data_IF_778365451643
#
_entry.id   IF_778365451643
#
_cell.length_a   1.000
_cell.length_b   1.000
_cell.length_c   1.000
_cell.angle_alpha   90.00
_cell.angle_beta   90.00
_cell.angle_gamma   90.00
#
_symmetry.space_group_name_H-M   'P 1'
#
loop_
_entity.id
_entity.type
_entity.pdbx_description
1 polymer ?
#
# COMPACT_ATOMS: atom_id res chain seq x y z
N UNK A 1 10.65 12.89 3.43
CA UNK A 1 10.81 12.78 2.03
C UNK A 1 9.47 12.60 1.88
N UNK A 2 8.74 13.53 0.85
CA UNK A 2 7.76 13.57 -0.09
C UNK A 2 8.05 12.57 -0.87
N UNK A 3 7.39 11.70 -1.57
CA UNK A 3 7.89 10.99 -2.64
C UNK A 3 6.97 11.55 -3.60
N UNK A 4 7.31 12.40 -4.56
CA UNK A 4 7.00 11.96 -5.97
C UNK A 4 7.62 12.22 -7.46
N UNK A 5 8.16 11.02 -7.72
CA UNK A 5 8.51 11.27 -9.46
C UNK A 5 7.58 12.40 -10.16
N UNK A 6 8.22 12.90 -10.78
CA UNK A 6 7.04 13.49 -11.87
C UNK A 6 8.09 13.19 -12.83
N UNK A 7 7.41 12.07 -13.68
CA UNK A 7 8.56 11.96 -14.86
C UNK A 7 8.21 12.82 -15.86
N UNK A 8 9.66 13.56 -16.78
CA UNK A 8 10.05 14.55 -17.30
C UNK A 8 8.81 14.11 -18.96
N UNK A 9 8.78 12.87 -18.95
CA UNK A 9 8.14 11.83 -20.43
C UNK A 9 6.38 11.64 -20.17
N UNK A 10 5.65 11.67 -21.17
CA UNK A 10 4.43 11.10 -20.68
C UNK A 10 4.51 9.72 -19.97
N UNK A 11 5.43 8.75 -21.12
CA UNK A 11 5.53 7.52 -20.96
C UNK A 11 6.90 7.01 -20.35
N UNK A 12 7.70 7.33 -19.81
CA UNK A 12 8.67 6.51 -19.61
C UNK A 12 8.79 4.85 -19.65
N UNK A 13 10.19 4.61 -19.95
CA UNK A 13 10.01 3.20 -20.06
C UNK A 13 10.32 2.83 -18.61
N UNK A 14 10.02 1.67 -18.67
CA UNK A 14 10.30 0.91 -16.77
C UNK A 14 11.65 1.14 -16.88
N UNK A 15 12.47 0.66 -17.59
CA UNK A 15 13.91 0.96 -17.16
C UNK A 15 14.58 2.46 -16.76
N UNK A 16 13.90 3.34 -17.52
CA UNK A 16 13.99 5.07 -16.88
C UNK A 16 13.23 4.98 -15.68
N UNK A 17 12.00 4.30 -15.27
CA UNK A 17 12.02 4.61 -14.14
C UNK A 17 12.29 4.33 -12.93
N UNK A 18 12.99 2.98 -13.13
CA UNK A 18 13.75 2.23 -12.09
C UNK A 18 14.99 3.13 -11.78
N UNK A 19 15.55 3.36 -12.73
CA UNK A 19 17.27 4.12 -12.74
C UNK A 19 16.44 5.51 -11.81
N UNK A 20 15.54 6.37 -12.24
CA UNK A 20 14.92 7.42 -11.60
C UNK A 20 14.49 7.32 -9.96
N UNK A 21 13.80 5.47 -9.65
CA UNK A 21 13.37 5.59 -8.68
C UNK A 21 14.36 4.43 -7.41
N UNK A 22 15.81 4.30 -8.15
CA UNK A 22 17.15 3.24 -7.75
C UNK A 22 17.17 3.25 -6.26
N UNK A 23 17.37 4.54 -6.14
CA UNK A 23 17.86 4.78 -4.26
C UNK A 23 17.06 4.53 -3.52
N UNK A 24 15.93 4.60 -3.77
CA UNK A 24 14.63 4.38 -2.51
C UNK A 24 13.97 3.09 -2.85
N UNK A 25 14.40 2.30 -4.08
CA UNK A 25 14.31 1.23 -4.31
C UNK A 25 15.42 0.20 -3.46
N UNK A 26 16.76 0.64 -3.12
CA UNK A 26 17.49 0.07 -2.88
C UNK A 26 17.23 -0.14 -1.48
N UNK A 27 16.91 0.97 -0.77
CA UNK A 27 17.05 1.41 0.95
C UNK A 27 15.57 0.40 0.95
N UNK A 28 14.45 0.64 0.36
CA UNK A 28 13.51 0.00 1.08
C UNK A 28 13.58 -1.70 0.93
N UNK A 29 14.14 -2.64 -0.14
CA UNK A 29 14.58 -3.81 -0.15
C UNK A 29 15.81 -3.70 1.03
N UNK A 30 16.68 -3.31 1.25
CA UNK A 30 17.14 -2.84 2.88
C UNK A 30 16.62 -3.03 3.79
N UNK A 31 15.62 -2.39 3.93
CA UNK A 31 14.64 -2.27 5.44
C UNK A 31 13.37 -3.48 5.29
N UNK A 32 12.88 -3.97 4.59
CA UNK A 32 12.16 -4.71 4.23
C UNK A 32 12.52 -6.35 4.13
N UNK A 33 13.64 -6.68 3.53
CA UNK A 33 14.50 -8.09 3.33
C UNK A 33 13.40 -8.33 1.58
N UNK A 34 12.55 -7.28 1.04
CA UNK A 34 12.49 -8.06 -0.68
C UNK A 34 13.63 -7.90 -1.35
N UNK A 35 13.62 -8.70 -2.07
CA UNK A 35 14.93 -8.91 -3.36
C UNK A 35 14.16 -8.28 -4.71
N UNK A 36 14.73 -7.31 -5.10
CA UNK A 36 14.75 -6.84 -6.31
C UNK A 36 15.78 -6.66 -7.08
N UNK A 37 15.46 -8.15 -8.87
CA UNK A 37 16.83 -7.83 -9.32
C UNK A 37 16.19 -7.87 -10.65
N UNK A 38 17.14 -6.94 -11.34
CA UNK A 38 16.43 -6.32 -13.14
C UNK A 38 17.25 -7.36 -14.04
N UNK A 39 15.84 -7.86 -14.73
CA UNK A 39 16.33 -9.22 -15.63
C UNK A 39 15.33 -8.78 -16.95
N UNK A 40 16.12 -9.57 -18.03
CA UNK A 40 15.32 -8.80 -19.18
C UNK A 40 14.33 -7.95 -19.31
N UNK A 41 14.72 -6.84 -19.47
CA UNK A 41 14.03 -5.80 -19.22
C UNK A 41 12.54 -5.32 -18.43
N UNK A 42 12.41 -6.67 -17.45
CA UNK A 42 11.48 -6.61 -15.94
C UNK A 42 12.14 -6.42 -14.84
N UNK A 43 11.31 -5.99 -13.68
CA UNK A 43 11.78 -6.22 -12.50
C UNK A 43 11.08 -7.65 -12.19
N UNK A 44 12.20 -8.51 -11.21
CA UNK A 44 12.23 -9.43 -10.72
C UNK A 44 11.76 -9.54 -9.29
N UNK A 45 10.93 -9.59 -8.81
CA UNK A 45 10.61 -9.12 -7.30
C UNK A 45 10.42 -10.61 -6.18
N UNK A 46 11.29 -10.72 -5.30
CA UNK A 46 10.95 -12.15 -4.40
C UNK A 46 10.77 -11.38 -2.94
N UNK A 47 9.63 -11.37 -2.02
CA UNK A 47 9.43 -11.62 -0.70
C UNK A 47 9.25 -12.28 0.14
N UNK A 48 9.55 -14.09 -0.18
CA UNK A 48 9.31 -14.68 0.50
C UNK A 48 8.55 -14.54 1.57
N UNK A 49 6.94 -15.42 0.92
CA UNK A 49 7.56 -16.64 0.24
C UNK A 49 6.84 -16.26 -1.38
N UNK A 50 6.63 -15.10 -1.66
CA UNK A 50 6.08 -14.85 -2.78
C UNK A 50 6.77 -14.46 -3.70
N UNK A 51 6.91 -14.45 -5.34
CA UNK A 51 7.35 -13.44 -6.47
C UNK A 51 6.51 -13.42 -6.98
N UNK A 52 6.70 -12.07 -7.90
CA UNK A 52 6.30 -11.25 -8.44
C UNK A 52 7.34 -10.25 -9.82
N UNK A 53 6.55 -10.03 -10.64
CA UNK A 53 7.21 -9.51 -12.05
C UNK A 53 6.21 -7.92 -11.97
N UNK A 54 7.39 -6.83 -12.57
CA UNK A 54 6.58 -6.21 -12.97
C UNK A 54 7.61 -6.00 -14.54
N UNK A 55 6.53 -5.82 -15.34
CA UNK A 55 6.79 -5.73 -16.42
C UNK A 55 5.87 -4.45 -17.04
N UNK A 56 6.58 -3.64 -18.55
CA UNK A 56 5.71 -2.76 -19.48
C UNK A 56 5.40 -3.71 -20.74
N UNK A 57 4.13 -3.71 -20.68
CA UNK A 57 3.20 -4.34 -21.66
C UNK A 57 3.71 -4.29 -23.12
N UNK A 58 4.26 -4.76 -24.41
CA UNK A 58 4.31 -3.89 -25.75
C UNK A 58 3.52 -4.17 -26.14
N UNK A 59 2.35 -4.28 -25.60
CA UNK A 59 1.12 -3.47 -26.84
C UNK A 59 0.66 -1.91 -26.37
N UNK A 60 0.74 -1.65 -24.88
CA UNK A 60 0.35 -0.25 -25.38
C UNK A 60 1.55 -0.01 -24.11
N UNK A 61 2.38 -0.12 -23.76
CA UNK A 61 3.61 0.24 -22.86
C UNK A 61 2.96 0.82 -21.20
N UNK A 62 1.55 -0.09 -20.83
CA UNK A 62 1.03 -0.06 -19.66
C UNK A 62 2.42 -1.22 -18.59
N UNK A 63 2.50 -0.70 -17.05
CA UNK A 63 3.35 -1.31 -16.36
C UNK A 63 1.74 -2.05 -15.61
N UNK A 64 2.54 -3.33 -16.34
CA UNK A 64 1.78 -4.67 -15.29
C UNK A 64 2.46 -4.98 -14.37
N UNK A 65 1.74 -5.67 -13.44
CA UNK A 65 2.33 -6.56 -11.99
C UNK A 65 1.62 -8.03 -11.69
N UNK A 66 2.30 -8.59 -12.05
CA UNK A 66 2.26 -10.18 -12.06
C UNK A 66 2.88 -10.94 -10.85
N UNK A 67 1.99 -11.68 -10.07
CA UNK A 67 1.92 -12.43 -8.86
C UNK A 67 1.86 -13.66 -9.44
N UNK A 68 3.07 -14.55 -8.72
CA UNK A 68 3.32 -16.15 -8.75
C UNK A 68 2.33 -16.64 -8.18
N UNK A 69 1.77 -17.56 -8.35
CA UNK A 69 1.02 -18.63 -7.15
C UNK A 69 1.85 -18.95 -6.61
N UNK A 70 1.15 -18.66 -5.24
CA UNK A 70 1.29 -20.10 -4.37
C UNK A 70 0.46 -21.34 -4.20
N UNK A 71 -0.27 -21.14 -4.94
CA UNK A 71 -1.96 -22.58 -4.77
C UNK A 71 -2.07 -22.76 -6.11
N UNK A 72 -2.19 -23.46 -7.18
CA UNK A 72 -2.85 -24.29 -8.48
C UNK A 72 -4.01 -23.64 -8.33
N UNK A 73 -3.93 -22.17 -9.10
CA UNK A 73 -5.71 -21.28 -9.13
C UNK A 73 -5.38 -21.23 -10.73
N UNK A 74 -6.45 -22.28 -11.39
CA UNK A 74 -6.57 -22.16 -12.81
C UNK A 74 -6.70 -20.46 -13.45
N UNK A 75 -6.25 -20.12 -14.29
CA UNK A 75 -5.85 -18.74 -15.01
C UNK A 75 -7.30 -18.20 -15.05
N UNK A 76 -7.96 -17.29 -14.00
CA UNK A 76 -9.62 -17.36 -14.38
C UNK A 76 -9.72 -16.24 -15.01
N UNK A 77 -9.18 -15.50 -16.07
CA UNK A 77 -9.14 -14.48 -16.64
C UNK A 77 -8.35 -14.59 -18.55
N UNK A 78 -8.67 -15.12 -19.33
CA UNK A 78 -7.74 -14.35 -20.55
C UNK A 78 -7.78 -13.13 -20.65
N UNK A 79 -6.54 -12.76 -20.54
CA UNK A 79 -6.08 -10.82 -20.05
C UNK A 79 -5.39 -10.73 -22.33
N UNK A 80 -5.99 -9.48 -22.67
CA UNK A 80 -4.96 -8.91 -23.70
C UNK A 80 -3.81 -8.92 -23.45
N UNK A 81 -3.28 -8.66 -22.44
CA UNK A 81 -1.76 -8.59 -22.40
C UNK A 81 -1.09 -9.80 -22.20
N UNK A 82 0.50 -10.09 -22.14
CA UNK A 82 0.97 -11.38 -21.79
C UNK A 82 1.23 -12.10 -21.22
N UNK A 83 1.09 -13.18 -21.26
CA UNK A 83 0.81 -14.25 -20.15
C UNK A 83 2.18 -14.77 -19.82
N UNK A 84 2.64 -14.71 -18.47
CA UNK A 84 3.91 -15.02 -17.88
C UNK A 84 3.32 -16.28 -17.48
N UNK A 85 4.32 -17.59 -17.51
CA UNK A 85 3.90 -18.54 -17.14
C UNK A 85 4.36 -19.32 -15.75
N UNK A 86 3.04 -19.25 -14.83
CA UNK A 86 3.06 -19.68 -13.34
C UNK A 86 2.59 -18.64 -12.23
N UNK A 87 2.75 -17.58 -13.54
CA UNK A 87 1.50 -15.55 -13.03
C UNK A 87 0.15 -15.25 -13.56
N UNK A 88 0.14 -14.70 -12.48
CA UNK A 88 -1.34 -14.12 -13.18
C UNK A 88 -0.97 -12.30 -13.04
N UNK A 89 -2.05 -12.27 -13.65
CA UNK A 89 -1.75 -10.39 -13.99
C UNK A 89 -2.68 -10.08 -12.82
N UNK A 90 -2.12 -9.49 -11.78
CA UNK A 90 -2.61 -8.65 -10.68
C UNK A 90 -3.28 -7.43 -11.17
N UNK A 91 -4.55 -7.45 -10.85
CA UNK A 91 -4.93 -5.91 -11.04
C UNK A 91 -4.36 -4.97 -9.88
N UNK A 92 -3.35 -3.73 -10.93
CA UNK A 92 -3.21 -2.17 -9.97
C UNK A 92 -3.09 -1.04 -10.72
N UNK A 93 -3.39 -0.08 -10.25
CA UNK A 93 -3.55 1.52 -10.43
C UNK A 93 -2.04 1.73 -10.32
N UNK A 94 -1.17 1.63 -11.31
CA UNK A 94 0.60 2.04 -11.41
C UNK A 94 0.16 3.54 -10.97
N UNK A 95 1.40 3.99 -10.09
CA UNK A 95 1.90 4.89 -9.67
C UNK A 95 3.71 5.19 -10.17
N UNK A 96 4.07 4.52 -9.12
CA UNK A 96 5.70 3.92 -9.12
C UNK A 96 6.22 2.33 -8.76
N UNK A 97 7.30 2.15 -8.89
CA UNK A 97 8.26 1.08 -8.85
C UNK A 97 7.60 0.97 -7.33
N UNK A 98 8.56 1.99 -6.40
CA UNK A 98 8.14 2.09 -5.00
C UNK A 98 6.99 1.62 -4.37
N UNK A 99 5.87 2.85 -5.38
CA UNK A 99 4.65 2.22 -4.48
C UNK A 99 4.22 0.78 -4.74
N UNK A 100 4.42 0.72 -5.87
CA UNK A 100 3.76 -1.18 -6.28
C UNK A 100 4.87 -1.99 -5.40
N UNK A 101 6.30 -2.11 -4.99
CA UNK A 101 7.12 -2.68 -3.67
C UNK A 101 6.32 -2.33 -2.77
N UNK A 102 5.78 -1.02 -1.86
CA UNK A 102 4.98 -1.37 -0.59
C UNK A 102 3.64 -1.75 -1.00
N UNK A 103 3.00 -2.13 -2.23
CA UNK A 103 1.77 -2.85 -2.19
C UNK A 103 2.15 -4.05 -1.78
N UNK A 104 3.37 -4.91 -2.68
CA UNK A 104 3.67 -6.30 -2.06
C UNK A 104 4.10 -6.54 -1.09
N UNK A 105 4.68 -5.82 -0.11
CA UNK A 105 5.34 -5.70 1.23
C UNK A 105 3.90 -5.47 1.96
N UNK A 106 2.81 -5.05 1.97
CA UNK A 106 1.70 -5.17 2.65
C UNK A 106 1.06 -6.60 2.53
N UNK A 107 1.12 -7.13 1.16
CA UNK A 107 0.35 -8.33 0.52
C UNK A 107 1.21 -9.61 1.34
N UNK A 108 2.66 -9.26 1.37
CA UNK A 108 3.52 -10.21 2.15
C UNK A 108 2.81 -10.11 3.87
N UNK A 109 2.47 -9.05 4.19
CA UNK A 109 2.02 -9.05 5.84
C UNK A 109 0.93 -9.63 5.96
N UNK A 110 -0.03 -9.38 4.95
CA UNK A 110 -0.99 -10.24 5.06
C UNK A 110 -0.89 -11.93 4.93
N UNK A 111 -0.29 -12.05 3.98
CA UNK A 111 -0.12 -13.37 4.09
C UNK A 111 0.81 -13.74 5.36
N UNK A 112 1.80 -13.64 5.70
CA UNK A 112 1.99 -13.93 6.88
C UNK A 112 1.45 -14.13 8.44
N UNK A 113 0.68 -12.87 8.06
CA UNK A 113 -0.49 -12.40 9.24
C UNK A 113 0.47 -11.66 10.42
N UNK A 114 1.29 -10.91 9.62
CA UNK A 114 2.26 -10.10 10.69
C UNK A 114 1.64 -8.88 11.01
N UNK A 115 1.41 -8.36 12.16
CA UNK A 115 1.40 -6.95 12.48
C UNK A 115 2.11 -5.94 12.87
N UNK A 116 2.64 -5.14 12.28
CA UNK A 116 3.47 -3.90 12.60
C UNK A 116 2.45 -2.87 12.41
N UNK A 117 3.02 -1.80 14.31
CA UNK A 117 2.42 -0.55 13.96
C UNK A 117 2.90 0.21 12.75
N UNK A 118 1.86 1.53 12.25
CA UNK A 118 2.28 2.38 11.36
C UNK A 118 3.29 3.40 11.68
N UNK A 119 3.85 3.18 13.12
CA UNK A 119 4.80 4.76 13.23
C UNK A 119 6.17 3.17 12.86
N UNK A 120 5.87 2.21 12.80
CA UNK A 120 7.18 1.47 12.84
C UNK A 120 7.28 1.07 11.46
N UNK A 121 6.22 1.01 10.47
CA UNK A 121 6.62 1.22 9.16
C UNK A 121 8.06 2.09 8.53
N UNK A 122 8.79 1.49 7.37
CA UNK A 122 8.80 2.15 6.50
C UNK A 122 8.65 3.76 6.29
N UNK A 123 8.81 4.85 6.51
CA UNK A 123 8.79 6.12 5.93
C UNK A 123 7.22 5.81 4.82
N UNK A 124 8.24 5.16 3.52
CA UNK A 124 7.58 5.46 2.51
C UNK A 124 6.48 4.73 2.33
N UNK A 125 6.17 3.41 3.55
CA UNK A 125 5.08 2.70 3.28
C UNK A 125 3.90 3.53 4.13
N UNK A 126 4.44 4.27 5.05
CA UNK A 126 3.63 5.32 5.85
C UNK A 126 2.96 6.76 4.72
N UNK A 127 4.06 7.00 4.04
CA UNK A 127 3.38 8.00 3.02
C UNK A 127 2.38 6.99 1.90
N UNK A 128 2.63 6.16 1.75
CA UNK A 128 1.74 4.94 0.61
C UNK A 128 0.40 4.95 1.02
N UNK A 129 0.29 4.49 2.42
CA UNK A 129 -0.47 4.74 3.10
C UNK A 129 -1.83 5.55 3.00
N UNK A 130 -1.10 6.98 3.29
CA UNK A 130 -1.77 7.93 3.66
C UNK A 130 -2.13 8.76 2.11
N UNK A 131 -1.51 8.11 1.13
CA UNK A 131 -1.82 8.68 -0.03
C UNK A 131 -3.14 7.77 -0.39
N UNK A 132 -3.43 6.55 -0.41
CA UNK A 132 -4.14 5.79 -0.68
C UNK A 132 -5.50 6.29 0.28
N UNK A 133 -5.41 6.66 1.45
CA UNK A 133 -6.70 6.97 2.25
C UNK A 133 -6.97 8.28 1.61
N UNK A 134 -6.04 9.56 1.05
CA UNK A 134 -6.36 10.46 0.84
C UNK A 134 -7.12 10.09 -0.59
N UNK A 135 -6.65 9.61 -1.78
CA UNK A 135 -7.09 8.75 -2.76
C UNK A 135 -8.33 8.14 -2.62
N UNK A 136 -8.45 7.41 -1.61
CA UNK A 136 -10.17 6.94 -1.38
C UNK A 136 -11.46 7.76 -0.97
N UNK A 137 -10.51 8.49 -0.10
CA UNK A 137 -11.66 9.39 0.73
C UNK A 137 -11.89 11.18 -0.47
N UNK A 138 -11.09 10.89 -1.60
CA UNK A 138 -11.68 12.37 -2.83
C UNK A 138 -12.64 11.62 -3.17
N UNK A 139 -13.86 12.89 -3.05
CA UNK A 139 -15.35 12.86 -3.84
C UNK A 139 -14.99 12.50 -5.43
N UNK A 140 -15.25 12.30 -6.29
CA UNK A 140 -15.54 12.27 -7.64
C UNK A 140 -15.96 13.90 -8.36
N UNK A 141 -14.53 14.01 -9.71
CA UNK A 141 -15.14 15.47 -9.64
C UNK A 141 -16.70 15.51 -10.39
N UNK A 142 -17.10 14.05 -11.44
CA UNK A 142 -18.65 13.99 -11.50
C UNK A 142 -19.70 14.31 -10.33
N UNK A 143 -19.23 14.03 -9.38
CA UNK A 143 -20.19 13.84 -8.30
C UNK A 143 -20.88 15.06 -8.02
N UNK A 144 -22.39 14.68 -8.19
CA UNK A 144 -22.94 16.00 -8.19
C UNK A 144 -22.87 16.54 -6.96
N UNK A 145 -23.43 18.11 -6.78
CA UNK A 145 -23.13 19.04 -5.58
C UNK A 145 -23.87 18.82 -4.38
N UNK A 146 -25.42 18.16 -4.58
CA UNK A 146 -25.96 17.97 -3.61
C UNK A 146 -25.60 16.47 -2.96
N UNK A 147 -25.12 15.90 -3.79
CA UNK A 147 -24.52 14.01 -3.40
C UNK A 147 -23.19 14.38 -2.57
N UNK A 148 -22.12 15.63 -3.07
CA UNK A 148 -21.01 15.96 -2.39
C UNK A 148 -21.37 16.17 -1.30
N UNK A 149 -22.04 17.48 -0.88
CA UNK A 149 -22.50 17.66 0.46
C UNK A 149 -22.99 16.20 1.10
N UNK A 150 -23.75 15.50 0.93
CA UNK A 150 -23.93 14.43 1.89
C UNK A 150 -23.11 13.57 2.12
N UNK A 151 -22.03 13.23 1.16
CA UNK A 151 -21.62 12.35 1.32
C UNK A 151 -19.94 12.93 2.34
N UNK A 152 -19.64 14.50 2.25
CA UNK A 152 -18.88 15.42 2.92
C UNK A 152 -19.96 15.46 4.70
N UNK A 153 -20.94 15.12 4.61
CA UNK A 153 -21.56 15.28 5.70
C UNK A 153 -21.42 13.98 6.87
N UNK A 154 -21.85 12.72 5.95
CA UNK A 154 -21.95 11.62 6.39
C UNK A 154 -20.35 11.12 7.20
N UNK A 155 -19.23 11.59 6.21
CA UNK A 155 -17.98 11.45 6.77
C UNK A 155 -17.95 12.27 7.96
N UNK A 156 -18.08 13.74 8.12
CA UNK A 156 -17.88 14.44 8.87
C UNK A 156 -18.64 13.79 10.66
N UNK A 157 -19.80 13.14 10.27
CA UNK A 157 -19.94 12.07 11.36
C UNK A 157 -19.28 11.21 11.76
N UNK A 158 -18.95 10.30 10.98
CA UNK A 158 -17.98 9.29 11.02
C UNK A 158 -16.92 9.55 11.80
N UNK A 159 -16.37 10.91 11.46
CA UNK A 159 -14.83 11.21 12.12
C UNK A 159 -15.43 11.29 13.38
N UNK A 160 -16.61 12.29 13.84
CA UNK A 160 -16.70 12.35 15.01
C UNK A 160 -17.05 11.42 15.79
N UNK A 161 -17.49 10.64 15.19
CA UNK A 161 -18.07 9.27 16.01
C UNK A 161 -16.79 8.37 15.89
N UNK A 162 -15.62 7.89 15.35
CA UNK A 162 -14.28 7.52 15.65
C UNK A 162 -13.74 7.92 16.69
N UNK A 163 -13.68 9.54 16.63
CA UNK A 163 -12.87 10.37 17.66
C UNK A 163 -13.28 9.95 19.21
N UNK A 164 -15.22 10.38 18.80
CA UNK A 164 -15.45 9.94 20.16
C UNK A 164 -15.35 7.94 21.04
N UNK A 165 -14.95 7.16 20.15
CA UNK A 165 -14.61 6.00 20.66
C UNK A 165 -13.51 6.04 20.74
N UNK A 166 -12.36 6.51 20.10
CA UNK A 166 -10.92 6.84 20.63
C UNK A 166 -10.95 7.02 22.25
N UNK A 167 -11.41 8.33 22.27
CA UNK A 167 -11.63 8.99 23.67
C UNK A 167 -12.31 8.42 24.66
N UNK A 168 -13.53 7.34 24.26
CA UNK A 168 -13.64 6.30 25.27
C UNK A 168 -12.63 5.45 25.20
N UNK A 169 -12.05 4.87 24.77
CA UNK A 169 -10.97 3.52 24.46
C UNK A 169 -10.05 4.11 25.46
N UNK A 170 -9.62 5.50 25.34
CA UNK A 170 -8.64 6.07 26.39
C UNK A 170 -8.53 6.37 27.91
N UNK A 171 -10.31 6.22 27.96
CA UNK A 171 -10.77 6.61 29.57
C UNK A 171 -11.18 5.14 29.99
N UNK A 172 -11.33 4.25 29.04
CA UNK A 172 -11.23 2.54 29.97
C UNK A 172 -10.03 2.20 30.40
N UNK A 173 -8.71 2.92 29.73
CA UNK A 173 -7.76 2.14 29.75
C UNK A 173 -7.02 3.63 31.19
N UNK A 174 -7.33 4.03 31.21
CA UNK A 174 -7.30 4.98 32.13
C UNK A 174 -8.10 4.60 33.83
N UNK A 175 -8.97 3.87 33.49
CA UNK A 175 -9.82 3.59 34.44
C UNK A 175 -9.15 2.00 35.25
N UNK A 176 -8.42 1.54 34.34
CA UNK A 176 -8.03 0.24 34.81
C UNK A 176 -6.74 -0.04 35.07
N UNK A 177 -6.09 1.42 35.90
CA UNK A 177 -4.86 1.21 36.58
C UNK A 177 -5.45 1.40 37.95
N UNK A 178 -4.71 -0.33 38.55
CA UNK A 178 -5.63 -0.35 39.99
C UNK A 178 -4.19 0.44 40.96
N UNK A 179 -3.20 1.01 40.85
CA UNK A 179 -2.58 1.76 41.74
C UNK A 179 -2.85 2.66 42.41
N UNK A 180 -4.33 2.96 42.94
CA UNK A 180 -4.79 4.51 43.18
C UNK A 180 -5.32 3.93 44.18
N UNK A 181 -5.30 3.15 45.22
CA UNK A 181 -5.63 2.84 46.53
C UNK A 181 -5.10 3.91 47.08
N UNK A 182 -5.54 5.38 47.69
CA UNK A 182 -5.05 6.52 48.86
C UNK A 182 -5.35 5.28 50.16
N UNK A 183 -4.57 4.20 50.93
CA UNK A 183 -4.39 3.91 51.90
C UNK A 183 -3.89 5.53 52.87
N UNK A 184 -5.21 6.17 52.93
CA UNK A 184 -4.48 7.06 54.49
C UNK A 184 -5.96 7.46 54.88
N UNK A 185 -5.37 7.35 56.36
CA UNK A 185 -6.41 7.29 58.05
C UNK A 185 -7.36 6.70 58.23
N UNK A 186 -7.50 6.39 59.21
CA UNK A 186 -8.16 5.08 60.80
C UNK A 186 -7.57 4.74 61.70
N UNK A 187 -7.37 5.86 62.28
CA UNK A 187 -7.09 4.96 63.98
C UNK A 187 -5.72 4.18 64.26
#
# INVERSE_FOLDING_TARGET
MLFRPKYNEKFPSLKSMYETEKEAIEQFCEETGIQCVWENDSLEISNQPENWIIQQSLIDGTVLLYHKNTKNIQPHHKTYYEEIEGYHLQPMFYISIIYTLCYIYLHRLCVLQEHIPFEELPPVMQDFIQYYEKAKAKIPKETSRQKRHVLLKIRKQSEKKAAASSVQELLNSLEDDPSGVFKNMGV
#
